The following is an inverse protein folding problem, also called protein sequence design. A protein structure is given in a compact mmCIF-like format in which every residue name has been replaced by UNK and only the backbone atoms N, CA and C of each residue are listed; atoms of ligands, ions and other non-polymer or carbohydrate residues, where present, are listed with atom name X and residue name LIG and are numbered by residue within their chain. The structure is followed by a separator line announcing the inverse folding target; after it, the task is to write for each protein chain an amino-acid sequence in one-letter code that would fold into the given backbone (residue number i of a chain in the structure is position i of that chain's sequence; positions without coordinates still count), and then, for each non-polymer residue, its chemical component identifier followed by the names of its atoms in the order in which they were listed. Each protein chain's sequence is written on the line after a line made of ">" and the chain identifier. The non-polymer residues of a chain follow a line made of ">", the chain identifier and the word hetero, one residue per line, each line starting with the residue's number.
data_IF_129740236300
#
_entry.id   IF_129740236300
#
_cell.length_a   1.000
_cell.length_b   1.000
_cell.length_c   1.000
_cell.angle_alpha   90.00
_cell.angle_beta   90.00
_cell.angle_gamma   90.00
#
_symmetry.space_group_name_H-M   'P 1'
#
loop_
_entity.id
_entity.type
_entity.pdbx_description
1 polymer ?
#
# COMPACT_ATOMS: atom_id res chain seq x y z
N UNK A 1 30.34 -2.48 86.09
CA UNK A 1 29.75 -1.82 84.37
C UNK A 1 29.31 -2.74 83.72
N UNK A 2 27.85 -3.39 83.72
CA UNK A 2 27.53 -4.70 82.26
C UNK A 2 27.73 -3.91 80.99
N UNK A 3 27.62 -3.99 80.49
CA UNK A 3 27.62 -3.49 78.92
C UNK A 3 26.87 -4.64 78.23
N UNK A 4 25.75 -4.45 77.33
CA UNK A 4 24.81 -5.22 76.67
C UNK A 4 24.73 -4.97 75.24
N UNK A 5 25.11 -5.95 74.20
CA UNK A 5 24.75 -5.38 73.09
C UNK A 5 23.33 -5.79 72.36
N UNK A 6 23.41 -5.00 71.58
CA UNK A 6 21.97 -4.65 71.31
C UNK A 6 21.98 -5.49 70.18
N UNK A 7 20.78 -6.47 69.57
CA UNK A 7 20.61 -7.44 68.88
C UNK A 7 20.36 -6.13 67.75
N UNK A 8 21.04 -6.10 66.11
CA UNK A 8 20.25 -5.52 65.15
C UNK A 8 19.12 -6.47 64.61
N UNK A 9 17.98 -6.27 64.67
CA UNK A 9 17.12 -7.13 63.49
C UNK A 9 16.70 -6.71 62.41
N UNK A 10 17.18 -7.65 61.32
CA UNK A 10 17.42 -7.31 60.08
C UNK A 10 16.28 -7.78 59.69
N UNK A 11 15.69 -6.68 59.42
CA UNK A 11 14.03 -6.40 58.75
C UNK A 11 14.20 -6.61 56.44
N UNK A 12 14.30 -8.42 56.64
CA UNK A 12 14.41 -9.25 55.62
C UNK A 12 13.16 -9.29 54.41
N UNK A 13 11.87 -8.48 54.97
CA UNK A 13 10.84 -8.88 54.54
C UNK A 13 10.63 -7.69 53.36
N UNK A 14 11.30 -6.79 53.14
CA UNK A 14 11.39 -5.35 52.38
C UNK A 14 11.51 -5.65 51.07
N UNK A 15 13.11 -7.00 51.15
CA UNK A 15 13.74 -7.15 50.44
C UNK A 15 13.21 -8.00 49.01
N UNK A 16 12.45 -9.18 49.57
CA UNK A 16 11.30 -9.91 48.67
C UNK A 16 10.51 -9.52 47.96
N UNK A 17 9.72 -8.01 48.51
CA UNK A 17 9.02 -7.45 48.00
C UNK A 17 9.11 -6.33 46.92
N UNK A 18 10.37 -6.47 47.28
CA UNK A 18 10.85 -5.44 45.79
C UNK A 18 11.56 -6.08 44.86
N UNK A 19 11.74 -6.90 45.24
CA UNK A 19 12.16 -7.81 43.91
C UNK A 19 10.49 -8.65 43.02
N UNK A 20 10.10 -8.61 44.06
CA UNK A 20 8.64 -9.00 43.05
C UNK A 20 8.03 -7.94 42.24
N UNK A 21 8.04 -6.99 42.84
CA UNK A 21 7.52 -5.84 42.38
C UNK A 21 8.22 -5.62 40.58
N UNK A 22 9.62 -5.64 40.88
CA UNK A 22 10.24 -5.45 39.44
C UNK A 22 10.15 -6.86 38.57
N UNK A 23 10.36 -7.87 38.88
CA UNK A 23 9.77 -9.05 38.22
C UNK A 23 8.61 -8.83 37.48
N UNK A 24 7.62 -8.29 38.37
CA UNK A 24 6.05 -8.44 37.05
C UNK A 24 6.38 -6.72 36.41
N UNK A 25 7.11 -5.85 36.59
CA UNK A 25 7.48 -4.87 36.05
C UNK A 25 8.17 -5.65 34.58
N UNK A 26 9.38 -6.28 34.37
CA UNK A 26 9.81 -6.53 33.62
C UNK A 26 8.83 -7.90 32.91
N UNK A 27 8.13 -7.83 33.09
CA UNK A 27 7.43 -9.36 32.71
C UNK A 27 5.89 -8.52 31.60
N UNK A 28 5.98 -6.74 32.34
CA UNK A 28 4.78 -5.77 31.18
C UNK A 28 5.17 -5.79 30.28
N UNK A 29 6.81 -5.18 29.90
CA UNK A 29 7.53 -4.63 28.83
C UNK A 29 7.34 -5.61 28.02
N UNK A 30 7.18 -6.56 27.91
CA UNK A 30 7.52 -7.80 26.89
C UNK A 30 6.39 -7.29 25.51
N UNK A 31 5.47 -6.84 25.86
CA UNK A 31 4.80 -6.77 24.65
C UNK A 31 5.17 -5.82 23.36
N UNK A 32 5.79 -6.81 22.58
CA UNK A 32 6.02 -6.09 21.48
C UNK A 32 4.67 -5.55 19.96
N UNK A 33 4.92 -4.08 20.70
CA UNK A 33 3.43 -3.37 19.82
C UNK A 33 3.90 -3.11 18.41
N UNK A 34 4.00 -4.60 17.38
CA UNK A 34 4.19 -4.54 15.89
C UNK A 34 3.66 -3.54 15.29
N UNK A 35 3.84 -2.61 15.19
CA UNK A 35 2.82 -1.56 14.66
C UNK A 35 2.95 -1.28 12.83
N UNK A 36 4.18 -1.91 12.88
CA UNK A 36 3.98 -2.30 11.39
C UNK A 36 3.52 -3.35 10.46
N UNK A 37 2.97 -3.41 9.37
CA UNK A 37 2.32 -4.49 9.11
C UNK A 37 3.64 -5.54 8.26
N UNK A 38 3.70 -6.74 8.56
CA UNK A 38 5.01 -7.60 7.69
C UNK A 38 4.96 -7.48 6.31
N UNK A 39 6.26 -7.16 6.38
CA UNK A 39 6.49 -7.18 4.37
C UNK A 39 6.26 -8.23 3.83
N UNK A 40 5.83 -8.15 2.34
CA UNK A 40 5.03 -9.57 1.80
C UNK A 40 6.09 -9.69 0.67
N UNK A 41 6.39 -10.61 0.44
CA UNK A 41 7.10 -10.48 -0.52
C UNK A 41 6.37 -11.19 -2.20
N UNK A 42 5.12 -11.21 -1.89
CA UNK A 42 4.30 -12.25 -3.49
C UNK A 42 3.88 -10.72 -3.54
N UNK A 43 3.64 -9.56 -2.92
CA UNK A 43 2.94 -8.17 -3.35
C UNK A 43 3.77 -7.42 -4.54
N UNK A 44 5.66 -7.53 -3.59
CA UNK A 44 6.42 -6.91 -4.04
C UNK A 44 6.79 -7.57 -5.50
N UNK A 45 6.89 -8.81 -6.20
CA UNK A 45 6.83 -9.76 -6.74
C UNK A 45 5.96 -9.30 -8.01
N UNK A 46 4.90 -9.63 -7.54
CA UNK A 46 3.77 -9.75 -8.04
C UNK A 46 3.36 -8.60 -8.70
N UNK A 47 3.62 -7.40 -7.86
CA UNK A 47 3.61 -6.15 -8.62
C UNK A 47 4.22 -5.22 -9.78
N UNK A 48 5.87 -6.33 -9.17
CA UNK A 48 7.01 -6.05 -10.23
C UNK A 48 6.61 -6.98 -12.06
N UNK A 49 6.20 -8.46 -11.86
CA UNK A 49 5.56 -8.63 -12.73
C UNK A 49 4.19 -7.69 -13.43
N UNK A 50 3.23 -7.15 -13.05
CA UNK A 50 2.00 -6.43 -13.14
C UNK A 50 3.16 -5.46 -14.04
N UNK A 51 4.08 -4.22 -13.38
CA UNK A 51 4.52 -3.22 -13.91
C UNK A 51 5.26 -3.90 -15.50
N UNK A 52 6.22 -4.93 -15.56
CA UNK A 52 6.91 -5.33 -16.43
C UNK A 52 6.02 -5.90 -17.76
N UNK A 53 4.85 -6.68 -17.37
CA UNK A 53 4.02 -6.58 -18.40
C UNK A 53 3.00 -5.51 -18.84
N UNK A 54 2.89 -4.59 -18.31
CA UNK A 54 2.35 -2.95 -18.82
C UNK A 54 3.01 -2.55 -19.19
N UNK A 55 4.11 -2.36 -19.13
CA UNK A 55 5.33 -1.38 -19.81
C UNK A 55 5.25 -2.06 -21.06
N UNK A 56 5.93 -3.21 -20.97
CA UNK A 56 5.65 -3.77 -22.52
C UNK A 56 4.33 -3.68 -23.30
N UNK A 57 3.50 -4.37 -22.91
CA UNK A 57 2.17 -3.56 -23.65
C UNK A 57 1.91 -2.12 -24.10
N UNK A 58 2.22 -1.53 -23.17
CA UNK A 58 2.77 0.23 -23.60
C UNK A 58 3.42 0.55 -24.90
N UNK A 59 4.41 0.06 -24.55
CA UNK A 59 5.97 0.48 -25.32
C UNK A 59 5.36 -0.76 -26.69
N UNK A 60 5.13 -1.76 -26.82
CA UNK A 60 4.48 -2.30 -28.36
C UNK A 60 3.18 -1.35 -28.61
N UNK A 61 2.52 -0.85 -28.02
CA UNK A 61 1.29 -0.03 -28.52
C UNK A 61 1.98 1.16 -28.61
N UNK A 62 3.27 1.86 -28.65
CA UNK A 62 3.66 3.02 -28.53
C UNK A 62 4.36 2.98 -29.80
N UNK A 63 5.23 2.25 -30.54
CA UNK A 63 5.45 1.25 -31.53
C UNK A 63 4.62 1.11 -32.43
N UNK A 64 3.22 1.51 -32.58
CA UNK A 64 2.56 1.34 -33.60
C UNK A 64 2.11 -0.68 -34.03
N UNK A 65 2.39 -1.24 -32.69
CA UNK A 65 2.07 -2.69 -32.37
C UNK A 65 1.09 -3.15 -31.69
N UNK A 66 0.64 -2.44 -31.14
CA UNK A 66 -1.07 -2.93 -30.20
C UNK A 66 -1.69 -3.51 -31.49
N UNK A 67 -2.21 -4.58 -31.21
CA UNK A 67 -3.49 -4.88 -31.40
C UNK A 67 -4.56 -4.01 -30.60
N UNK A 68 -5.81 -3.88 -31.98
CA UNK A 68 -7.28 -3.18 -31.39
C UNK A 68 -7.33 -3.52 -29.63
N UNK A 69 -8.45 -3.14 -29.36
CA UNK A 69 -8.79 -3.48 -27.77
C UNK A 69 -9.35 -4.91 -28.07
N UNK A 70 -10.20 -5.29 -28.84
CA UNK A 70 -10.70 -6.56 -28.98
C UNK A 70 -9.64 -7.48 -28.76
N UNK A 71 -8.58 -7.78 -29.21
CA UNK A 71 -7.12 -8.40 -29.67
C UNK A 71 -6.53 -8.72 -28.10
N UNK A 72 -6.47 -7.06 -27.67
CA UNK A 72 -5.72 -6.92 -26.51
C UNK A 72 -6.43 -7.12 -25.57
N UNK A 73 -8.20 -7.65 -25.46
CA UNK A 73 -9.10 -7.98 -23.96
C UNK A 73 -8.57 -9.20 -23.23
N UNK A 74 -7.47 -9.79 -23.53
CA UNK A 74 -7.15 -10.71 -22.49
C UNK A 74 -6.23 -10.77 -22.22
N UNK A 75 -5.05 -9.70 -22.22
CA UNK A 75 -4.47 -8.95 -21.44
C UNK A 75 -5.08 -8.05 -20.02
N UNK A 76 -6.06 -7.43 -20.41
CA UNK A 76 -7.02 -6.47 -19.22
C UNK A 76 -7.25 -7.41 -18.48
N UNK A 77 -8.04 -8.54 -18.84
CA UNK A 77 -8.51 -9.47 -17.75
C UNK A 77 -7.24 -10.27 -17.04
N UNK A 78 -6.55 -10.45 -17.43
CA UNK A 78 -4.77 -11.25 -16.77
C UNK A 78 -4.54 -10.22 -15.64
N UNK A 79 -4.63 -9.17 -16.05
CA UNK A 79 -3.86 -7.79 -14.92
C UNK A 79 -4.94 -7.57 -14.31
N UNK A 80 -6.17 -7.76 -14.31
CA UNK A 80 -7.17 -7.43 -13.27
C UNK A 80 -7.42 -9.00 -12.08
N UNK A 81 -7.13 -9.95 -12.54
CA UNK A 81 -6.79 -11.08 -11.67
C UNK A 81 -5.57 -10.94 -11.37
N UNK A 82 -4.63 -10.91 -11.75
CA UNK A 82 -3.53 -10.23 -11.39
C UNK A 82 -3.47 -9.52 -9.56
N UNK A 83 -4.23 -7.96 -9.70
CA UNK A 83 -4.23 -7.18 -9.50
C UNK A 83 -5.18 -7.72 -7.92
N UNK A 84 -6.47 -8.15 -8.33
CA UNK A 84 -7.43 -8.78 -7.58
C UNK A 84 -6.67 -9.64 -6.44
N UNK A 85 -5.99 -10.79 -7.13
CA UNK A 85 -5.45 -11.45 -6.09
C UNK A 85 -4.25 -10.79 -5.65
N UNK A 86 -3.49 -9.89 -5.80
CA UNK A 86 -3.08 -8.67 -4.94
C UNK A 86 -3.54 -8.03 -3.63
N UNK A 87 -4.65 -7.50 -4.48
CA UNK A 87 -5.84 -6.75 -2.95
C UNK A 87 -5.96 -7.79 -1.86
N UNK A 88 -6.69 -9.25 -2.42
CA UNK A 88 -7.12 -9.74 -1.66
C UNK A 88 -6.09 -10.10 -0.79
N UNK A 89 -4.69 -10.44 -1.19
CA UNK A 89 -4.05 -11.21 -0.50
C UNK A 89 -3.24 -9.89 0.63
N UNK A 90 -2.99 -8.60 0.53
CA UNK A 90 -2.67 -7.54 1.26
C UNK A 90 -4.10 -7.30 2.31
N UNK A 91 -5.09 -7.74 2.06
CA UNK A 91 -6.75 -7.39 2.46
C UNK A 91 -6.75 -8.45 3.73
N UNK A 92 -6.18 -9.56 3.45
CA UNK A 92 -5.85 -10.93 4.26
C UNK A 92 -4.93 -10.59 5.65
N UNK A 93 -3.58 -10.17 5.05
CA UNK A 93 -2.61 -9.83 5.86
C UNK A 93 -2.96 -8.24 6.55
N UNK A 94 -3.77 -7.50 5.86
CA UNK A 94 -3.53 -5.99 6.70
C UNK A 94 -4.52 -5.96 7.85
N UNK A 95 -3.99 -5.23 8.61
CA UNK A 95 -4.46 -5.06 10.69
C UNK A 95 -5.43 -4.24 9.94
N UNK A 96 -6.98 -3.93 11.33
CA UNK A 96 -7.62 -2.94 10.55
C UNK A 96 -7.24 -1.30 10.95
N UNK A 97 -5.77 -0.83 10.50
CA UNK A 97 -5.01 0.40 10.56
C UNK A 97 -5.62 0.90 9.58
N UNK A 98 -6.59 1.84 9.66
CA UNK A 98 -6.47 3.01 8.27
C UNK A 98 -5.42 3.52 7.88
N UNK A 99 -4.82 3.54 6.08
CA UNK A 99 -4.36 4.57 5.61
C UNK A 99 -4.81 6.10 5.57
N UNK A 100 -5.50 6.52 6.11
CA UNK A 100 -6.33 7.90 6.20
C UNK A 100 -5.50 8.51 6.85
N UNK A 101 -5.23 9.49 5.67
CA UNK A 101 -3.99 10.91 6.16
C UNK A 101 -2.39 10.45 6.02
N UNK A 102 -2.09 9.56 4.98
CA UNK A 102 -1.09 9.41 4.64
C UNK A 102 -0.76 10.49 3.27
N UNK A 103 0.28 11.26 3.82
CA UNK A 103 0.18 12.20 2.37
C UNK A 103 0.90 11.90 1.63
N UNK A 104 1.41 10.14 1.84
CA UNK A 104 1.92 9.68 0.05
C UNK A 104 0.72 8.89 -0.38
N UNK A 105 -0.53 8.61 0.01
CA UNK A 105 -1.20 8.28 -0.77
C UNK A 105 -2.60 9.39 -0.90
N UNK A 106 -2.40 10.47 -0.43
CA UNK A 106 -3.04 12.08 -0.53
C UNK A 106 -2.39 12.48 -2.11
N UNK A 107 -1.34 12.42 -2.18
CA UNK A 107 -0.51 12.85 -3.06
C UNK A 107 -0.49 11.79 -4.38
N UNK A 108 -1.33 10.75 -4.14
CA UNK A 108 -1.15 9.86 -5.32
C UNK A 108 -2.49 10.33 -5.75
N UNK A 109 -3.80 10.60 -4.88
CA UNK A 109 -4.76 10.64 -5.48
C UNK A 109 -4.93 11.88 -5.86
N UNK A 110 -4.63 12.73 -5.43
CA UNK A 110 -4.23 14.13 -6.01
C UNK A 110 -3.59 14.36 -7.31
N UNK A 111 -2.78 13.66 -7.72
CA UNK A 111 -2.13 13.47 -8.90
C UNK A 111 -2.99 12.70 -9.90
N UNK A 112 -3.90 11.68 -9.68
CA UNK A 112 -4.69 11.55 -10.07
C UNK A 112 -6.14 11.75 -10.57
N UNK A 113 -6.41 12.59 -9.49
CA UNK A 113 -7.66 13.64 -9.87
C UNK A 113 -6.87 14.91 -11.03
N UNK A 114 -5.79 15.48 -10.67
CA UNK A 114 -5.47 16.13 -11.87
C UNK A 114 -5.80 15.96 -13.06
N UNK A 115 -5.59 14.83 -13.30
CA UNK A 115 -5.60 14.06 -15.00
C UNK A 115 -7.28 14.21 -15.26
N UNK A 116 -8.42 14.64 -14.13
CA UNK A 116 -9.56 13.99 -14.02
C UNK A 116 -10.27 14.52 -15.57
N UNK A 117 -9.84 16.22 -16.02
CA UNK A 117 -10.62 17.16 -16.65
C UNK A 117 -10.13 16.35 -18.17
N UNK A 118 -8.65 15.69 -18.44
CA UNK A 118 -8.00 15.36 -19.64
C UNK A 118 -8.76 13.71 -19.90
N UNK A 119 -8.90 13.31 -18.68
CA UNK A 119 -9.12 11.71 -19.01
C UNK A 119 -10.96 11.64 -19.48
N UNK A 120 -11.59 12.91 -19.20
CA UNK A 120 -13.58 12.97 -18.96
C UNK A 120 -12.98 13.47 -20.40
N UNK A 121 -12.81 14.01 -21.39
CA UNK A 121 -11.84 14.66 -22.30
C UNK A 121 -11.75 13.25 -23.40
N UNK A 122 -11.29 11.87 -22.72
CA UNK A 122 -11.18 10.81 -23.54
C UNK A 122 -12.08 9.41 -23.12
N UNK A 123 -13.65 10.34 -22.40
CA UNK A 123 -14.16 9.12 -22.12
C UNK A 123 -14.33 8.45 -21.06
N UNK A 124 -13.38 8.66 -20.21
CA UNK A 124 -13.34 7.89 -18.94
C UNK A 124 -14.14 8.32 -18.24
N UNK A 125 -15.38 7.16 -17.59
CA UNK A 125 -16.64 7.31 -16.84
C UNK A 125 -16.09 8.56 -15.30
N UNK A 126 -17.35 9.64 -15.01
CA UNK A 126 -16.98 9.91 -13.99
C UNK A 126 -17.15 9.27 -12.80
N UNK A 127 -17.80 8.33 -12.84
CA UNK A 127 -17.36 7.13 -11.29
C UNK A 127 -16.37 6.31 -11.32
N UNK A 128 -15.62 6.02 -12.28
CA UNK A 128 -14.17 6.04 -11.81
C UNK A 128 -13.60 7.12 -10.81
N UNK A 129 -13.63 8.51 -10.84
CA UNK A 129 -12.74 9.78 -9.90
C UNK A 129 -13.89 9.63 -9.13
N UNK A 130 -15.17 8.93 -8.91
CA UNK A 130 -15.78 9.18 -7.28
C UNK A 130 -15.30 8.39 -6.63
N UNK A 131 -15.29 6.61 -7.36
CA UNK A 131 -14.39 5.46 -6.41
C UNK A 131 -13.21 6.08 -5.63
N UNK A 132 -12.16 6.95 -6.98
CA UNK A 132 -10.82 7.68 -6.23
C UNK A 132 -11.19 8.23 -5.17
N UNK A 133 -12.41 9.27 -5.36
CA UNK A 133 -12.38 10.47 -4.15
C UNK A 133 -12.69 9.49 -3.05
N UNK A 134 -13.64 8.67 -2.89
CA UNK A 134 -14.05 7.93 -1.90
C UNK A 134 -13.31 6.78 -1.11
N UNK A 135 -12.14 6.65 -1.95
CA UNK A 135 -10.61 5.79 -1.41
C UNK A 135 -10.44 6.54 -0.96
N UNK A 136 -10.33 8.44 -1.26
CA UNK A 136 -9.51 9.15 -0.23
C UNK A 136 -10.35 9.36 1.03
N UNK A 137 -11.67 9.50 0.72
CA UNK A 137 -12.53 10.10 2.07
C UNK A 137 -12.50 9.35 3.10
N UNK A 138 -12.77 8.30 2.51
CA UNK A 138 -13.20 6.52 3.52
C UNK A 138 -12.08 5.23 3.26
N UNK A 139 -10.55 5.15 3.38
CA UNK A 139 -9.84 4.19 2.80
C UNK A 139 -10.43 3.03 3.26
N UNK A 140 -10.93 2.35 2.76
CA UNK A 140 -10.63 0.59 3.57
C UNK A 140 -9.44 0.31 3.10
N UNK A 141 -9.05 -0.75 4.47
CA UNK A 141 -8.02 -1.35 4.70
C UNK A 141 -6.54 -0.09 4.95
N UNK A 142 -5.59 -1.57 4.67
CA UNK A 142 -4.17 -0.70 4.59
C UNK A 142 -3.74 -0.18 3.72
N UNK A 143 -2.22 0.88 3.37
CA UNK A 143 -2.04 1.80 2.70
C UNK A 143 -1.73 0.87 1.27
N UNK A 144 -1.08 -0.57 1.75
CA UNK A 144 -0.70 -1.44 0.61
C UNK A 144 -2.39 -1.66 -0.38
N UNK A 145 -3.45 -1.66 0.53
CA UNK A 145 -4.81 -2.34 -0.32
C UNK A 145 -5.33 -1.17 -0.97
N UNK A 146 -5.10 0.23 -0.15
CA UNK A 146 -5.83 1.18 -0.80
C UNK A 146 -4.48 1.47 -2.44
N UNK A 147 -3.31 1.30 -2.09
CA UNK A 147 -2.69 1.99 -3.09
C UNK A 147 -2.57 1.14 -4.46
N UNK A 148 -2.67 -0.54 -4.54
CA UNK A 148 -3.28 -1.51 -4.99
C UNK A 148 -4.51 -0.98 -5.59
N UNK A 149 -5.78 -0.71 -5.18
CA UNK A 149 -6.94 -0.60 -5.27
C UNK A 149 -6.60 0.83 -6.79
N UNK A 150 -6.04 1.72 -6.05
CA UNK A 150 -5.19 3.13 -7.13
C UNK A 150 -4.78 2.70 -8.41
N UNK A 151 -3.75 1.71 -8.26
CA UNK A 151 -2.79 0.95 -9.47
C UNK A 151 -4.13 0.18 -10.12
N UNK A 152 -5.25 -0.35 -10.00
CA UNK A 152 -6.16 -1.05 -10.51
C UNK A 152 -6.70 -0.08 -10.97
N UNK A 153 -7.04 0.93 -10.80
CA UNK A 153 -7.80 2.50 -11.39
C UNK A 153 -7.27 2.86 -12.28
N UNK A 154 -6.03 3.08 -11.91
CA UNK A 154 -5.16 3.36 -13.16
C UNK A 154 -5.28 2.16 -14.62
N UNK A 155 -5.07 1.11 -14.26
CA UNK A 155 -5.50 0.04 -15.33
C UNK A 155 -7.03 0.10 -16.13
N UNK A 156 -7.73 0.64 -15.12
CA UNK A 156 -9.14 0.88 -15.64
C UNK A 156 -8.67 1.55 -16.52
N UNK A 157 -8.65 2.85 -16.28
CA UNK A 157 -8.59 4.13 -17.23
C UNK A 157 -7.79 3.82 -18.30
N UNK A 158 -6.66 2.97 -18.23
CA UNK A 158 -5.69 2.53 -19.95
C UNK A 158 -6.60 1.73 -20.56
N UNK A 159 -8.02 0.88 -19.77
CA UNK A 159 -8.45 0.10 -20.87
C UNK A 159 -9.41 0.61 -21.66
N UNK A 160 -10.38 1.65 -20.71
CA UNK A 160 -11.20 2.62 -21.40
C UNK A 160 -11.07 3.34 -22.27
N UNK A 161 -9.82 4.35 -21.95
CA UNK A 161 -9.44 4.67 -22.95
C UNK A 161 -9.20 3.73 -24.23
N UNK A 162 -8.29 2.66 -24.22
CA UNK A 162 -8.04 1.88 -25.30
C UNK A 162 -9.50 1.40 -26.08
N UNK A 163 -10.46 1.06 -25.69
CA UNK A 163 -11.62 0.24 -25.28
C UNK A 163 -12.48 1.74 -26.80
N UNK A 164 -12.57 2.54 -25.93
CA UNK A 164 -13.28 4.31 -26.56
C UNK A 164 -12.09 4.04 -27.95
N UNK A 165 -11.12 4.14 -28.14
CA UNK A 165 -10.36 4.78 -29.09
C UNK A 165 -9.92 3.63 -30.16
N UNK A 166 -10.23 2.28 -29.66
CA UNK A 166 -9.74 0.85 -30.43
C UNK A 166 -8.22 0.56 -30.69
N UNK A 167 -7.47 1.97 -30.00
CA UNK A 167 -5.99 1.99 -29.94
C UNK A 167 -5.70 2.77 -29.26
N UNK A 168 -4.34 2.31 -28.54
CA UNK A 168 -3.60 3.11 -27.49
C UNK A 168 -2.54 4.16 -28.38
N UNK A 169 -2.65 5.50 -28.62
CA UNK A 169 -1.98 6.47 -29.80
C UNK A 169 -0.71 7.21 -28.20
N UNK A 170 0.78 7.31 -28.81
CA UNK A 170 1.26 7.71 -28.25
C UNK A 170 1.37 8.78 -27.48
N UNK A 171 0.83 10.02 -27.74
CA UNK A 171 0.44 11.36 -26.86
C UNK A 171 -0.33 10.56 -25.44
N UNK A 172 -1.13 9.72 -25.70
CA UNK A 172 -1.81 8.85 -24.28
C UNK A 172 -0.87 8.07 -23.52
N UNK A 173 -0.18 7.24 -24.19
CA UNK A 173 0.58 6.37 -23.61
C UNK A 173 1.59 7.27 -22.50
N UNK A 174 2.26 8.50 -23.12
CA UNK A 174 3.21 9.36 -22.55
C UNK A 174 2.42 10.13 -20.95
N UNK A 175 1.07 9.89 -21.16
CA UNK A 175 0.38 10.00 -19.71
C UNK A 175 0.04 9.06 -18.85
N UNK A 176 -0.33 7.97 -19.54
CA UNK A 176 -0.45 6.72 -18.76
C UNK A 176 0.58 5.85 -18.28
N UNK A 177 1.43 5.84 -19.11
CA UNK A 177 2.92 5.21 -18.77
C UNK A 177 3.43 5.54 -17.39
N UNK A 178 3.72 7.28 -16.90
CA UNK A 178 3.99 7.74 -15.78
C UNK A 178 3.64 7.71 -14.40
N UNK A 179 2.09 7.33 -15.13
CA UNK A 179 0.65 7.64 -13.80
C UNK A 179 0.97 6.16 -13.39
N UNK A 180 1.18 5.16 -14.07
CA UNK A 180 1.23 3.67 -13.62
C UNK A 180 2.31 3.14 -13.16
N UNK A 181 3.53 3.79 -13.44
CA UNK A 181 4.84 3.72 -12.86
C UNK A 181 5.13 3.91 -11.49
N UNK A 182 4.49 5.23 -11.37
CA UNK A 182 4.40 5.88 -10.32
C UNK A 182 3.51 5.47 -9.05
N UNK A 183 2.12 4.90 -9.52
CA UNK A 183 1.56 3.98 -8.83
C UNK A 183 2.06 2.97 -8.20
N UNK A 184 2.77 2.15 -9.06
CA UNK A 184 3.72 0.87 -8.94
C UNK A 184 4.62 1.49 -7.57
N UNK A 185 5.38 2.04 -8.19
CA UNK A 185 6.62 2.92 -7.19
C UNK A 185 6.28 3.35 -5.70
N UNK A 186 4.94 3.59 -5.64
CA UNK A 186 4.27 3.75 -4.43
C UNK A 186 4.00 2.76 -3.65
N UNK A 187 3.27 1.78 -4.03
CA UNK A 187 3.03 0.51 -2.89
C UNK A 187 4.62 -0.29 -3.14
N UNK A 188 5.48 -0.29 -3.76
CA UNK A 188 6.91 -0.72 -3.58
C UNK A 188 7.17 -0.04 -2.40
N UNK A 189 7.59 1.37 -2.68
CA UNK A 189 8.36 1.87 -1.45
C UNK A 189 7.35 0.96 -0.22
N UNK A 190 6.00 1.40 -0.01
CA UNK A 190 5.31 1.07 1.11
C UNK A 190 5.69 -0.30 1.57
N UNK A 191 5.71 -1.56 0.47
CA UNK A 191 6.44 -2.79 0.99
C UNK A 191 7.49 -2.68 1.96
N UNK A 192 8.46 -1.83 0.60
CA UNK A 192 10.12 -2.01 1.21
C UNK A 192 10.27 -0.96 2.55
N UNK A 193 9.33 0.10 3.15
CA UNK A 193 9.16 0.68 4.31
C UNK A 193 8.75 -0.61 5.85
N UNK A 194 8.19 -1.55 5.05
CA UNK A 194 7.73 -2.59 6.40
C UNK A 194 8.47 -3.95 6.26
N UNK A 195 9.31 -3.65 5.20
CA UNK A 195 10.60 -4.93 4.92
C UNK A 195 12.28 -4.13 6.19
N UNK A 196 11.86 -2.65 6.31
CA UNK A 196 13.11 -1.97 6.90
C UNK A 196 12.58 -1.81 8.37
N UNK A 197 11.13 -2.13 8.59
CA UNK A 197 10.60 -1.59 9.86
C UNK A 197 10.18 -0.21 9.89
N UNK A 198 10.21 0.50 8.95
CA UNK A 198 10.30 1.83 8.97
C UNK A 198 8.38 2.36 9.09
N UNK A 199 8.59 3.04 10.23
CA UNK A 199 6.87 3.17 10.33
C UNK A 199 6.24 4.09 9.48
N UNK A 200 5.40 3.87 8.71
CA UNK A 200 4.66 4.34 7.91
C UNK A 200 3.93 5.93 8.37
N UNK A 201 4.49 7.30 7.76
CA UNK A 201 4.03 7.98 8.21
C UNK A 201 4.44 8.99 9.51
N UNK A 202 5.89 8.92 10.00
CA UNK A 202 6.37 10.21 10.39
C UNK A 202 7.39 10.77 10.37
N UNK A 203 6.76 12.02 9.54
CA UNK A 203 7.50 13.64 9.83
C UNK A 203 6.24 14.38 9.71
#
# INVERSE_FOLDING_TARGET
>A
MKYHPGKASRNNGNLFFFVSVFFAILALSGCSIKLVEDYDPLIDNGLMEYFEATDKFLNQAKSGQAAPYEESRQFYLDMYSKLDSLILRAEAGAKLDKCAGSQMVNDAIDKLLSSEKFLKGLGVAGDLFDDIKNERENPAGSCTVVMLKIVKRNHQIMETIHKKENNLVGPVIDILKPTIEQGVKMVLKIELSKKRGEREGVK
#
